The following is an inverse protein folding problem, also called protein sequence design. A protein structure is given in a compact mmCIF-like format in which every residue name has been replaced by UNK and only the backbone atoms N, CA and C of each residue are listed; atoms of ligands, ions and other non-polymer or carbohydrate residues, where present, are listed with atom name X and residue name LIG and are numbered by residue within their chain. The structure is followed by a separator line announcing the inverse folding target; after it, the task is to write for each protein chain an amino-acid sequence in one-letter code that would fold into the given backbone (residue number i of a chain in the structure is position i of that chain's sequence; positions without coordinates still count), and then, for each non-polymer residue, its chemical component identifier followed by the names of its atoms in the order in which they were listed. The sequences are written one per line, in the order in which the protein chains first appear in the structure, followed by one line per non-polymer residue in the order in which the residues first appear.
data_IF_482790604247
#
_entry.id   IF_482790604247
#
_cell.length_a   1.000
_cell.length_b   1.000
_cell.length_c   1.000
_cell.angle_alpha   90.00
_cell.angle_beta   90.00
_cell.angle_gamma   90.00
#
_symmetry.space_group_name_H-M   'P 1'
#
loop_
_entity.id
_entity.type
_entity.pdbx_description
1 polymer ?
#
# COMPACT_ATOMS: atom_id res chain seq x y z
N UNK A 1 -1.44 -5.92 -11.54
CA UNK A 1 -1.40 -6.11 -9.78
C UNK A 1 -3.03 -5.35 -9.83
N UNK A 2 -3.53 -4.95 -10.92
CA UNK A 2 -4.85 -4.29 -10.62
C UNK A 2 -5.57 -3.65 -9.20
N UNK A 3 -4.55 -2.99 -8.10
CA UNK A 3 -5.15 -2.73 -6.93
C UNK A 3 -4.99 -1.09 -7.12
N UNK A 4 -5.59 -0.46 -6.32
CA UNK A 4 -5.43 1.14 -6.14
C UNK A 4 -4.69 1.41 -5.84
N UNK A 5 -3.89 2.41 -6.46
CA UNK A 5 -2.28 2.87 -5.81
C UNK A 5 -2.38 4.56 -5.88
N UNK A 6 -1.92 5.06 -4.93
CA UNK A 6 -1.40 6.48 -4.82
C UNK A 6 0.23 6.32 -4.71
N UNK A 7 0.74 7.40 -5.55
CA UNK A 7 2.05 7.51 -5.40
C UNK A 7 2.25 8.67 -4.59
N UNK A 8 3.10 9.00 -3.82
CA UNK A 8 2.78 10.06 -2.54
C UNK A 8 4.47 10.83 -2.54
N UNK A 9 4.96 11.88 -2.23
CA UNK A 9 6.29 12.24 -2.07
C UNK A 9 7.25 11.49 -0.94
N UNK A 10 6.40 10.34 -0.37
CA UNK A 10 7.11 9.73 0.66
C UNK A 10 6.73 7.79 0.46
N UNK A 11 6.09 7.74 -0.67
CA UNK A 11 6.16 6.35 -1.19
C UNK A 11 5.00 6.06 -1.76
N UNK A 12 4.45 4.71 -1.82
CA UNK A 12 3.32 4.32 -2.70
C UNK A 12 1.82 3.86 -1.94
N UNK A 13 1.32 4.39 -1.80
CA UNK A 13 -0.33 3.85 -1.28
C UNK A 13 -0.59 3.14 -1.89
N UNK A 14 -1.14 1.93 -1.37
CA UNK A 14 -2.00 0.56 -2.20
C UNK A 14 -3.31 0.20 -1.64
N UNK A 15 -4.31 0.19 -1.81
CA UNK A 15 -5.42 -0.25 -1.20
C UNK A 15 -5.92 -1.80 -1.81
N UNK A 16 -6.22 -2.76 -1.01
CA UNK A 16 -6.84 -3.95 -1.07
C UNK A 16 -7.85 -4.47 -0.24
N UNK A 17 -8.71 -5.44 -0.94
CA UNK A 17 -10.08 -5.76 0.36
C UNK A 17 -9.13 -7.22 0.99
N UNK A 18 -7.76 -7.57 -0.31
CA UNK A 18 -6.94 -8.94 0.50
C UNK A 18 -5.66 -8.61 0.50
N UNK A 19 -5.46 -8.93 1.89
CA UNK A 19 -4.26 -8.92 2.25
C UNK A 19 -2.90 -9.59 1.62
N UNK A 20 -3.27 -10.50 1.15
CA UNK A 20 -2.62 -11.45 0.74
C UNK A 20 -2.21 -10.97 -1.12
N UNK A 21 -3.16 -10.75 -1.52
CA UNK A 21 -2.90 -9.26 -2.82
C UNK A 21 -1.82 -8.47 -2.46
N UNK A 22 -1.96 -7.87 -1.48
CA UNK A 22 -1.25 -6.82 -0.86
C UNK A 22 0.64 -7.33 -0.87
N UNK A 23 1.01 -8.47 0.33
CA UNK A 23 1.94 -9.17 0.05
C UNK A 23 2.41 -9.85 -1.01
N UNK A 24 1.90 -10.34 -1.71
CA UNK A 24 1.85 -10.89 -3.33
C UNK A 24 2.78 -9.94 -4.22
N UNK A 25 2.38 -8.50 -4.39
CA UNK A 25 2.34 -7.36 -4.81
C UNK A 25 3.51 -6.62 -4.00
N UNK A 26 4.25 -6.72 -2.98
CA UNK A 26 5.10 -6.58 -2.49
C UNK A 26 6.46 -7.36 -2.59
N UNK A 27 6.20 -8.50 -2.62
CA UNK A 27 7.33 -9.55 -3.22
C UNK A 27 7.43 -9.10 -4.84
N UNK A 28 6.46 -8.93 -5.29
CA UNK A 28 6.87 -9.16 -6.74
C UNK A 28 7.62 -7.52 -7.12
N UNK A 29 7.27 -6.78 -6.29
CA UNK A 29 8.23 -5.21 -6.42
C UNK A 29 9.40 -5.29 -5.86
N UNK A 30 9.90 -6.35 -4.96
CA UNK A 30 11.03 -6.47 -4.56
C UNK A 30 12.05 -7.25 -5.37
N UNK A 31 11.76 -8.19 -5.67
CA UNK A 31 12.32 -9.01 -6.85
C UNK A 31 12.59 -7.78 -8.26
N UNK A 32 11.44 -7.38 -8.63
CA UNK A 32 12.21 -6.21 -9.51
C UNK A 32 13.17 -5.32 -9.63
N UNK A 33 13.35 -4.96 -8.49
CA UNK A 33 14.45 -4.43 -7.83
C UNK A 33 15.83 -4.58 -7.92
N UNK A 34 15.49 -6.47 -7.48
CA UNK A 34 16.68 -7.29 -7.42
C UNK A 34 17.01 -7.80 -8.91
N UNK A 35 16.45 -7.71 -9.80
CA UNK A 35 16.39 -7.85 -11.43
C UNK A 35 17.02 -7.05 -12.01
N UNK A 36 17.34 -5.70 -11.25
CA UNK A 36 18.09 -4.51 -11.29
C UNK A 36 20.04 -4.54 -11.14
N UNK A 37 20.07 -5.81 -10.50
CA UNK A 37 21.56 -6.12 -10.23
C UNK A 37 21.86 -5.49 -8.42
N UNK A 38 20.69 -4.41 -7.65
CA UNK A 38 21.42 -4.70 -6.54
C UNK A 38 21.11 -5.41 -5.59
N UNK A 39 22.44 -5.50 -4.20
CA UNK A 39 22.21 -7.06 -3.63
C UNK A 39 21.59 -6.59 -2.39
N UNK A 40 21.43 -5.79 -2.08
CA UNK A 40 20.47 -5.45 -0.97
C UNK A 40 19.09 -4.52 -1.26
N UNK A 41 17.84 -4.61 -0.72
CA UNK A 41 16.79 -3.73 -0.53
C UNK A 41 16.10 -3.73 0.60
N UNK A 42 15.80 -2.49 0.86
CA UNK A 42 14.95 -2.25 2.40
C UNK A 42 13.72 -1.99 2.14
N UNK A 43 12.68 -2.87 2.36
CA UNK A 43 10.84 -2.30 1.81
C UNK A 43 10.69 -1.75 3.46
N UNK A 44 9.63 -0.95 3.80
CA UNK A 44 9.36 -0.40 4.85
C UNK A 44 7.49 -0.69 4.88
N UNK A 45 6.69 -1.57 5.04
CA UNK A 45 5.60 -1.99 5.02
C UNK A 45 4.42 -1.28 6.58
N UNK A 46 3.45 -0.52 5.79
CA UNK A 46 2.65 -0.29 7.12
C UNK A 46 1.18 -0.45 6.35
N UNK A 47 0.75 -1.46 7.51
CA UNK A 47 -0.52 -1.90 6.87
C UNK A 47 -1.18 -1.56 8.11
N UNK A 48 -2.70 -0.48 7.56
CA UNK A 48 -3.78 -0.22 8.48
C UNK A 48 -5.20 -1.22 7.89
N UNK A 49 -4.81 -2.60 8.46
CA UNK A 49 -5.96 -3.55 8.45
C UNK A 49 -7.02 -3.45 9.80
N UNK A 50 -8.01 -2.43 9.22
CA UNK A 50 -9.04 -2.95 10.27
C UNK A 50 -10.46 -3.58 9.68
N UNK A 51 -10.93 -4.55 10.52
CA UNK A 51 -12.19 -5.55 10.36
C UNK A 51 -13.40 -4.94 11.11
N UNK A 52 -13.66 -4.36 11.47
CA UNK A 52 -14.40 -3.14 12.62
C UNK A 52 -15.39 -2.68 11.69
N UNK A 53 -14.56 -2.11 10.50
CA UNK A 53 -15.12 -0.93 9.28
C UNK A 53 -15.08 -1.35 7.92
N UNK A 54 -15.76 -1.69 7.47
CA UNK A 54 -15.95 -2.11 6.16
C UNK A 54 -15.81 -0.44 5.00
N UNK A 55 -15.67 -0.64 3.80
CA UNK A 55 -15.38 0.22 2.61
C UNK A 55 -14.30 1.32 2.95
N UNK A 56 -13.10 1.18 3.42
CA UNK A 56 -12.05 2.06 3.60
C UNK A 56 -11.32 2.56 3.16
N UNK A 57 -11.67 3.27 1.96
CA UNK A 57 -10.88 3.69 0.87
C UNK A 57 -9.59 4.83 1.44
N UNK A 58 -8.98 4.77 0.93
CA UNK A 58 -7.97 6.48 0.85
C UNK A 58 -8.04 7.42 1.11
N UNK A 59 -8.91 7.75 0.14
CA UNK A 59 -10.17 9.34 -0.06
C UNK A 59 -11.08 9.22 1.04
N UNK A 60 -11.28 8.15 1.77
CA UNK A 60 -12.19 8.47 2.81
C UNK A 60 -11.53 8.63 3.92
N UNK A 61 -10.46 7.58 4.10
CA UNK A 61 -9.11 8.22 5.28
C UNK A 61 -8.85 9.64 5.44
N UNK A 62 -8.34 10.65 4.16
CA UNK A 62 -8.18 11.80 4.26
C UNK A 62 -9.95 12.64 3.87
N UNK A 63 -10.48 11.94 3.64
CA UNK A 63 -12.07 13.32 3.97
C UNK A 63 -12.47 13.10 5.66
N UNK A 64 -12.30 11.91 6.33
CA UNK A 64 -12.61 11.54 7.88
C UNK A 64 -11.84 12.91 8.26
N UNK A 65 -10.39 12.84 7.91
CA UNK A 65 -9.52 13.97 8.67
C UNK A 65 -10.02 15.02 8.88
N UNK A 66 -10.33 15.20 7.05
CA UNK A 66 -10.75 16.89 6.96
C UNK A 66 -12.13 17.53 7.14
N UNK A 67 -13.01 16.61 7.65
CA UNK A 67 -14.65 17.08 8.18
C UNK A 67 -14.25 16.95 9.44
N UNK A 68 -13.06 16.93 9.94
CA UNK A 68 -12.89 17.06 11.67
C UNK A 68 -11.79 18.52 11.98
N UNK A 69 -11.52 18.92 10.87
CA UNK A 69 -10.44 20.22 11.15
C UNK A 69 -11.70 21.42 11.28
#
# INVERSE_FOLDING_TARGET
SGLNYQITAMGTQIESDNLKALYEVCAEVQESIFEMGVPRVYTVLKIDDRRDKENRTLEEKVKSVKNRM
#
